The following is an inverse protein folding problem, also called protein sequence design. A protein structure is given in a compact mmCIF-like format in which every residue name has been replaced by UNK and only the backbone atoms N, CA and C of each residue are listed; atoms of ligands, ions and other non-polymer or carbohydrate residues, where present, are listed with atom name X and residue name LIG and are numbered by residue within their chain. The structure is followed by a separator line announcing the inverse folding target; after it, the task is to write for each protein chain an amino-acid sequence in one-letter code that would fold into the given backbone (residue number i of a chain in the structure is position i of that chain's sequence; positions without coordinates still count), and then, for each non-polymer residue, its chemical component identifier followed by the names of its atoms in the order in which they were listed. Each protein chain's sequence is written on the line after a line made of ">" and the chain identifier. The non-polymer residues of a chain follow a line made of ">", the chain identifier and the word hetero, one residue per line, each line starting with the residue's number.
data_IF_407739996995
#
_entry.id   IF_407739996995
#
_cell.length_a   1.000
_cell.length_b   1.000
_cell.length_c   1.000
_cell.angle_alpha   90.00
_cell.angle_beta   90.00
_cell.angle_gamma   90.00
#
_symmetry.space_group_name_H-M   'P 1'
#
loop_
_entity.id
_entity.type
_entity.pdbx_description
1 polymer ?
#
# COMPACT_ATOMS: atom_id res chain seq x y z
N UNK A 1 -28.33 -9.06 -18.59
CA UNK A 1 -28.07 -8.66 -17.66
C UNK A 1 -26.94 -8.67 -16.72
N UNK A 2 -25.80 -9.40 -17.81
CA UNK A 2 -24.41 -9.56 -17.70
C UNK A 2 -23.69 -7.71 -17.64
N UNK A 3 -24.13 -6.44 -18.19
CA UNK A 3 -23.98 -5.25 -17.93
C UNK A 3 -23.48 -4.70 -16.74
N UNK A 4 -24.94 -4.90 -15.71
CA UNK A 4 -24.90 -4.46 -14.53
C UNK A 4 -23.56 -5.21 -13.79
N UNK A 5 -23.52 -6.31 -13.31
CA UNK A 5 -22.50 -7.04 -12.79
C UNK A 5 -20.60 -6.52 -13.32
N UNK A 6 -20.69 -6.06 -14.50
CA UNK A 6 -19.57 -5.85 -15.04
C UNK A 6 -19.51 -4.18 -14.68
N UNK A 7 -20.48 -3.56 -14.14
CA UNK A 7 -20.78 -2.16 -13.93
C UNK A 7 -19.99 -2.02 -12.52
N UNK A 8 -20.40 -2.62 -11.79
CA UNK A 8 -20.69 -3.04 -10.15
C UNK A 8 -19.40 -3.63 -9.94
N UNK A 9 -18.67 -4.33 -11.04
CA UNK A 9 -17.26 -4.91 -10.35
C UNK A 9 -15.67 -3.60 -10.98
N UNK A 10 -16.36 -3.33 -11.68
CA UNK A 10 -15.33 -2.11 -12.73
C UNK A 10 -15.66 -0.99 -11.62
N UNK A 11 -16.83 -0.48 -10.50
CA UNK A 11 -16.40 0.65 -9.42
C UNK A 11 -15.96 0.00 -7.92
N UNK A 12 -16.16 -1.31 -8.16
CA UNK A 12 -15.25 -2.39 -6.98
C UNK A 12 -13.28 -2.00 -7.26
N UNK A 13 -13.25 -2.29 -8.27
CA UNK A 13 -11.85 -2.29 -8.56
C UNK A 13 -11.14 -0.74 -8.88
N UNK A 14 -12.28 0.44 -9.54
CA UNK A 14 -11.78 1.50 -8.95
C UNK A 14 -11.74 2.39 -7.71
N UNK A 15 -12.72 2.08 -6.84
CA UNK A 15 -12.55 2.34 -5.68
C UNK A 15 -11.48 1.67 -4.85
N UNK A 16 -11.22 0.40 -5.31
CA UNK A 16 -9.56 -0.22 -4.53
C UNK A 16 -8.57 0.67 -4.62
N UNK A 17 -8.52 0.59 -6.03
CA UNK A 17 -7.29 1.04 -6.71
C UNK A 17 -7.34 2.96 -6.36
N UNK A 18 -8.22 3.94 -6.11
CA UNK A 18 -8.20 4.91 -5.14
C UNK A 18 -7.86 4.68 -4.38
N UNK A 19 -7.93 3.66 -3.22
CA UNK A 19 -7.74 3.77 -1.88
C UNK A 19 -5.96 2.83 -2.03
N UNK A 20 -5.71 2.39 -3.11
CA UNK A 20 -4.27 1.75 -2.93
C UNK A 20 -3.30 3.02 -3.13
N UNK A 21 -3.92 3.42 -4.26
CA UNK A 21 -2.84 4.61 -4.77
C UNK A 21 -2.25 5.48 -3.86
N UNK A 22 -3.08 6.24 -2.57
CA UNK A 22 -2.42 6.86 -1.77
C UNK A 22 -1.39 5.76 -0.82
N UNK A 23 -1.96 5.39 0.00
CA UNK A 23 -0.99 4.14 0.30
C UNK A 23 0.45 3.81 -0.20
N UNK A 24 0.18 3.88 -1.42
CA UNK A 24 1.48 2.94 -2.21
C UNK A 24 2.69 4.53 -2.86
N UNK A 25 1.97 5.60 -2.56
CA UNK A 25 2.40 7.20 -2.48
C UNK A 25 3.26 7.12 -1.72
N UNK A 26 2.59 6.60 -0.27
CA UNK A 26 3.12 6.66 1.54
C UNK A 26 4.58 5.93 1.69
N UNK A 27 4.19 4.45 1.04
CA UNK A 27 5.45 3.67 1.05
C UNK A 27 6.39 3.75 0.77
N UNK A 28 6.48 4.63 -0.71
CA UNK A 28 7.29 5.11 -1.35
C UNK A 28 8.30 6.03 -0.76
N UNK A 29 7.42 6.62 0.22
CA UNK A 29 8.08 8.34 0.41
C UNK A 29 8.75 7.67 2.22
N UNK A 30 8.23 6.22 2.54
CA UNK A 30 8.57 6.23 4.04
C UNK A 30 10.46 4.99 3.46
N UNK A 31 9.69 4.34 2.27
CA UNK A 31 11.65 3.49 1.98
C UNK A 31 12.19 4.29 1.58
N UNK A 32 12.09 5.62 0.97
CA UNK A 32 13.18 6.27 0.45
C UNK A 32 13.91 7.00 1.83
N UNK A 33 13.14 7.30 2.87
CA UNK A 33 13.41 7.94 4.30
C UNK A 33 14.42 6.72 4.63
N UNK A 34 13.82 5.57 4.84
CA UNK A 34 14.54 3.96 5.29
C UNK A 34 15.86 4.11 4.73
N UNK A 35 15.65 4.27 3.40
CA UNK A 35 17.27 4.17 2.88
C UNK A 35 18.05 5.16 2.65
N UNK A 36 17.80 6.36 3.15
CA UNK A 36 18.67 7.67 3.45
C UNK A 36 18.94 7.04 5.06
N UNK A 37 18.48 6.35 5.67
CA UNK A 37 18.67 5.79 7.00
C UNK A 37 19.73 4.79 6.99
N UNK A 38 20.26 4.07 5.97
CA UNK A 38 20.99 2.82 5.84
C UNK A 38 19.84 1.67 6.08
N UNK A 39 18.66 1.81 6.19
CA UNK A 39 17.69 0.60 6.79
C UNK A 39 17.05 0.17 5.48
N UNK A 40 17.00 -1.09 5.69
CA UNK A 40 16.50 -2.47 4.64
C UNK A 40 14.92 -2.12 4.27
N UNK A 41 14.72 -2.05 3.10
CA UNK A 41 13.14 -2.28 2.53
C UNK A 41 12.63 -3.31 2.18
N UNK A 42 13.06 -4.75 2.96
CA UNK A 42 12.54 -5.57 2.65
C UNK A 42 11.31 -6.39 3.41
N UNK A 43 10.76 -5.51 4.75
CA UNK A 43 9.74 -6.33 5.36
C UNK A 43 8.64 -5.09 4.59
N UNK A 44 9.05 -3.65 4.10
CA UNK A 44 7.93 -2.97 3.26
C UNK A 44 7.57 -3.39 2.22
N UNK A 45 8.91 -4.40 1.71
CA UNK A 45 8.33 -4.85 0.29
C UNK A 45 7.30 -6.58 0.30
N UNK A 46 7.77 -7.09 1.60
CA UNK A 46 6.84 -8.22 1.69
C UNK A 46 5.56 -7.62 2.30
N UNK A 47 5.40 -6.61 2.62
CA UNK A 47 4.05 -6.18 3.38
C UNK A 47 3.15 -6.04 1.95
N UNK A 48 3.72 -4.92 0.88
CA UNK A 48 2.95 -4.35 -0.22
C UNK A 48 3.11 -5.67 -1.06
N UNK A 49 3.19 -6.79 -0.97
CA UNK A 49 2.95 -8.14 -1.56
C UNK A 49 1.79 -8.53 -1.59
N UNK A 50 1.23 -7.92 -0.08
CA UNK A 50 -0.36 -8.64 0.03
C UNK A 50 -1.34 -7.95 -0.91
N UNK A 51 -1.91 -8.30 -1.66
CA UNK A 51 -2.98 -7.90 -2.60
C UNK A 51 -3.80 -7.13 -2.51
N UNK A 52 -4.23 -7.18 -1.36
CA UNK A 52 -5.98 -6.77 -1.00
C UNK A 52 -5.20 -6.39 0.74
N UNK A 53 -5.08 -7.22 1.01
CA UNK A 53 -4.44 -6.62 3.06
C UNK A 53 -3.34 -5.79 3.33
N UNK A 54 -2.39 -5.72 2.45
CA UNK A 54 -1.17 -5.73 2.02
C UNK A 54 -0.84 -3.98 2.78
N UNK A 55 -1.44 -2.97 1.99
CA UNK A 55 -1.53 -1.38 1.99
C UNK A 55 -2.55 -1.17 3.67
N UNK A 56 -3.30 -1.92 4.29
CA UNK A 56 -3.96 -1.70 5.04
C UNK A 56 -3.33 -1.86 6.46
N UNK A 57 -2.57 -3.03 6.32
CA UNK A 57 -1.64 -3.80 7.19
C UNK A 57 -0.89 -2.66 7.30
N UNK A 58 0.77 -2.41 5.97
CA UNK A 58 1.09 -1.54 6.08
C UNK A 58 0.96 -0.12 7.48
N UNK A 59 -0.30 0.26 7.26
CA UNK A 59 -0.87 1.88 7.45
C UNK A 59 -0.63 1.43 9.11
N UNK A 60 -0.58 -0.30 9.57
CA UNK A 60 -0.49 -0.62 11.22
C UNK A 60 0.85 0.18 11.37
N UNK A 61 1.47 -0.97 10.92
CA UNK A 61 3.10 -1.24 11.17
C UNK A 61 4.10 -0.31 10.42
N UNK A 62 3.30 0.78 9.78
CA UNK A 62 4.44 1.54 9.24
C UNK A 62 5.09 2.55 9.98
N UNK A 63 4.48 3.01 11.41
CA UNK A 63 5.19 3.97 12.45
C UNK A 63 6.53 2.98 13.23
N UNK A 64 6.02 1.62 12.74
CA UNK A 64 7.13 0.99 13.69
C UNK A 64 8.85 0.88 12.79
N UNK A 65 8.31 1.31 11.29
CA UNK A 65 9.08 0.93 10.42
C UNK A 65 9.63 2.22 10.18
N UNK A 66 9.19 3.43 10.39
CA UNK A 66 10.43 4.67 10.06
C UNK A 66 11.40 4.83 11.07
N UNK A 67 12.65 5.64 10.15
CA UNK A 67 13.52 5.74 11.56
C UNK A 67 13.07 7.04 12.38
N UNK A 68 13.52 6.02 13.65
CA UNK A 68 13.66 7.09 14.64
C UNK A 68 14.24 8.27 14.53
N UNK A 69 13.94 9.48 14.94
CA UNK A 69 14.85 10.54 15.21
C UNK A 69 15.45 10.30 16.72
#
# INVERSE_FOLDING_TARGET
>A
MPYQFALILLVLILVGVLIYRPIMKLARRDMAARTAAGLSNSVVYAILLLPVIGPVFYLLVRRAMLPKE
#
